data_IF_521510310691
#
_entry.id   IF_521510310691
#
_cell.length_a   1.000
_cell.length_b   1.000
_cell.length_c   1.000
_cell.angle_alpha   90.00
_cell.angle_beta   90.00
_cell.angle_gamma   90.00
#
_symmetry.space_group_name_H-M   'P 1'
#
loop_
_entity.id
_entity.type
_entity.pdbx_description
1 polymer ?
#
# COMPACT_ATOMS: atom_id res chain seq x y z
N UNK A 1 -33.71 20.57 -8.61
CA UNK A 1 -34.22 20.24 -7.56
C UNK A 1 -34.29 18.92 -8.08
N UNK A 2 -33.34 18.39 -7.15
CA UNK A 2 -32.12 17.23 -7.44
C UNK A 2 -33.12 16.24 -5.85
N UNK A 3 -34.35 15.53 -6.32
CA UNK A 3 -34.70 14.56 -5.13
C UNK A 3 -33.63 13.91 -4.63
N UNK A 4 -33.55 14.00 -2.97
CA UNK A 4 -32.48 13.25 -2.35
C UNK A 4 -33.07 11.87 -2.17
N UNK A 5 -33.00 10.72 -3.02
CA UNK A 5 -32.59 9.78 -3.06
C UNK A 5 -32.63 9.36 -1.55
N UNK A 6 -33.39 8.68 -0.84
CA UNK A 6 -33.08 8.24 0.70
C UNK A 6 -31.86 7.39 0.84
N UNK A 7 -31.26 7.48 1.56
CA UNK A 7 -29.90 6.00 2.34
C UNK A 7 -30.51 5.08 2.68
N UNK A 8 -31.84 4.56 2.55
CA UNK A 8 -32.37 3.67 2.44
C UNK A 8 -32.37 2.77 1.11
N UNK A 9 -31.60 3.61 -0.09
CA UNK A 9 -31.52 2.60 -1.26
C UNK A 9 -30.31 2.25 -1.66
N UNK A 10 -29.37 2.59 -1.10
CA UNK A 10 -27.97 2.47 -1.07
C UNK A 10 -27.83 0.50 -1.06
N UNK A 11 -27.51 0.09 -2.24
CA UNK A 11 -26.75 -0.90 -2.21
C UNK A 11 -26.74 -1.80 -1.31
N UNK A 12 -27.49 -2.45 -0.21
CA UNK A 12 -27.23 -3.10 1.06
C UNK A 12 -26.43 -4.16 1.00
N UNK A 13 -25.99 -4.99 -0.19
CA UNK A 13 -25.26 -6.06 -0.41
C UNK A 13 -23.29 -5.15 -0.56
N UNK A 14 -23.51 -3.76 -0.96
CA UNK A 14 -21.65 -3.46 -1.20
C UNK A 14 -21.30 -2.99 0.60
N UNK A 15 -22.47 -2.36 0.78
CA UNK A 15 -21.92 -2.15 2.40
C UNK A 15 -21.55 -2.75 3.33
N UNK A 16 -22.15 -4.30 3.12
CA UNK A 16 -22.02 -5.69 3.71
C UNK A 16 -20.54 -5.42 2.90
N UNK A 17 -20.45 -6.46 2.22
CA UNK A 17 -19.22 -6.53 1.43
C UNK A 17 -17.72 -5.48 2.05
N UNK A 18 -18.40 -3.75 2.09
CA UNK A 18 -17.36 -3.12 2.20
C UNK A 18 -17.26 -3.34 3.27
N UNK A 19 -18.04 -3.58 4.84
CA UNK A 19 -17.78 -4.07 5.93
C UNK A 19 -17.00 -5.03 6.37
N UNK A 20 -17.15 -6.43 5.94
CA UNK A 20 -16.82 -7.42 5.38
C UNK A 20 -15.04 -7.21 5.82
N UNK A 21 -14.42 -6.43 4.48
CA UNK A 21 -13.45 -6.29 3.95
C UNK A 21 -12.46 -5.44 4.82
N UNK A 22 -13.55 -3.86 5.62
CA UNK A 22 -12.63 -3.83 7.08
C UNK A 22 -12.61 -4.35 8.20
N UNK A 23 -13.70 -5.27 8.08
CA UNK A 23 -14.06 -6.50 9.21
C UNK A 23 -12.27 -7.02 9.44
N UNK A 24 -11.85 -7.46 7.56
CA UNK A 24 -10.91 -8.48 7.97
C UNK A 24 -9.60 -7.68 8.12
N UNK A 25 -9.45 -6.22 7.85
CA UNK A 25 -8.72 -5.53 8.04
C UNK A 25 -8.39 -5.36 9.35
N UNK A 26 -9.40 -5.19 10.28
CA UNK A 26 -8.77 -4.65 11.16
C UNK A 26 -8.61 -6.15 12.16
N UNK A 27 -9.09 -7.40 11.88
CA UNK A 27 -8.73 -8.47 12.49
C UNK A 27 -7.27 -8.86 11.95
N UNK A 28 -6.70 -8.53 10.81
CA UNK A 28 -5.73 -8.74 11.18
C UNK A 28 -4.92 -7.97 11.68
N UNK A 29 -4.97 -6.25 11.85
CA UNK A 29 -4.40 -5.73 12.63
C UNK A 29 -4.45 -5.97 13.91
N UNK A 30 -5.20 -6.48 14.56
CA UNK A 30 -5.48 -7.15 15.58
C UNK A 30 -4.32 -8.59 15.95
N UNK A 31 -4.47 -9.47 15.00
CA UNK A 31 -3.55 -10.58 15.50
C UNK A 31 -2.16 -9.83 15.01
N UNK A 32 -1.72 -9.09 14.09
CA UNK A 32 -0.62 -8.30 14.21
C UNK A 32 0.09 -7.66 15.40
N UNK A 33 -0.90 -7.06 16.25
CA UNK A 33 -1.04 -6.47 17.72
C UNK A 33 -0.37 -7.36 18.93
N UNK A 34 -1.53 -8.12 18.55
CA UNK A 34 -0.96 -9.93 19.59
C UNK A 34 0.21 -10.31 19.54
N UNK A 35 0.73 -10.61 18.39
CA UNK A 35 2.23 -10.96 17.64
C UNK A 35 3.55 -9.64 18.16
N UNK A 36 3.21 -8.72 18.06
CA UNK A 36 3.69 -7.90 18.60
C UNK A 36 3.78 -7.52 20.36
N UNK A 37 2.62 -7.57 21.08
CA UNK A 37 2.70 -8.19 22.37
C UNK A 37 3.44 -9.37 22.40
N UNK A 38 3.08 -10.19 22.39
CA UNK A 38 3.92 -11.91 22.42
C UNK A 38 5.14 -11.34 22.07
N UNK A 39 5.74 -10.63 21.16
CA UNK A 39 7.38 -10.79 20.58
C UNK A 39 8.07 -9.70 21.87
N UNK A 40 7.53 -8.84 22.15
CA UNK A 40 7.95 -8.10 23.60
C UNK A 40 7.69 -8.42 24.81
N UNK A 41 6.91 -9.24 24.74
CA UNK A 41 6.56 -10.14 26.46
C UNK A 41 7.86 -11.58 26.44
N UNK A 42 8.18 -11.65 25.47
CA UNK A 42 9.24 -13.35 25.15
C UNK A 42 10.91 -12.38 25.06
N UNK A 43 10.67 -11.57 24.77
CA UNK A 43 12.23 -10.58 24.53
C UNK A 43 12.64 -10.82 23.15
N UNK A 44 11.65 -11.05 22.11
CA UNK A 44 12.39 -11.12 20.83
C UNK A 44 13.18 -10.22 20.49
N UNK A 45 14.27 -10.18 19.63
CA UNK A 45 15.03 -9.60 19.44
C UNK A 45 14.63 -8.33 18.36
N UNK A 46 15.07 -6.97 18.29
CA UNK A 46 14.18 -6.11 17.82
C UNK A 46 14.16 -5.92 16.63
N UNK A 47 14.56 -7.01 15.72
CA UNK A 47 14.82 -7.04 14.36
C UNK A 47 13.16 -7.03 14.06
N UNK A 48 12.38 -8.42 14.63
CA UNK A 48 10.90 -8.78 14.17
C UNK A 48 10.12 -7.74 14.90
N UNK A 49 10.41 -7.37 16.19
CA UNK A 49 8.93 -6.02 16.36
C UNK A 49 8.80 -4.83 15.79
N UNK A 50 9.38 -4.71 14.74
CA UNK A 50 9.44 -3.20 13.54
C UNK A 50 8.24 -3.84 12.46
N UNK A 51 8.88 -4.96 11.73
CA UNK A 51 8.04 -5.17 10.73
C UNK A 51 6.51 -6.06 11.20
N UNK A 52 6.56 -6.52 12.47
CA UNK A 52 4.99 -6.59 12.90
C UNK A 52 4.30 -5.17 13.76
N UNK A 53 5.08 -4.48 13.94
CA UNK A 53 4.53 -2.98 13.82
C UNK A 53 3.95 -2.29 12.71
N UNK A 54 5.15 -2.29 11.67
CA UNK A 54 4.65 -2.11 10.40
C UNK A 54 3.54 -2.81 9.88
N UNK A 55 3.11 -3.91 10.30
CA UNK A 55 2.33 -4.69 9.94
C UNK A 55 0.68 -4.30 10.76
N UNK A 56 0.88 -3.47 11.74
CA UNK A 56 -0.13 -3.45 12.25
C UNK A 56 -0.60 -2.02 11.36
N UNK A 57 0.28 -1.46 11.23
CA UNK A 57 0.26 0.37 10.94
C UNK A 57 -0.55 -0.05 9.03
N UNK A 58 -0.15 -0.62 8.49
CA UNK A 58 -0.25 -1.37 6.96
C UNK A 58 -1.71 -1.48 7.01
N UNK A 59 -2.30 -2.74 7.87
CA UNK A 59 -3.60 -2.87 7.94
C UNK A 59 -4.61 -2.30 8.35
N UNK A 60 -3.96 -1.16 8.98
CA UNK A 60 -5.17 0.17 9.48
C UNK A 60 -5.35 1.27 8.57
N UNK A 61 -4.16 0.94 7.46
CA UNK A 61 -3.97 2.34 6.73
C UNK A 61 -5.00 2.39 5.55
N UNK A 62 -5.94 1.28 4.94
CA UNK A 62 -7.25 1.89 4.25
C UNK A 62 -8.77 2.70 4.91
N UNK A 63 -8.84 2.08 6.45
CA UNK A 63 -9.34 2.76 7.24
C UNK A 63 -9.07 4.40 7.56
N UNK A 64 -7.55 4.41 7.90
CA UNK A 64 -7.68 5.61 8.01
C UNK A 64 -7.54 6.75 7.10
N UNK A 65 -7.25 5.93 5.46
CA UNK A 65 -7.23 6.52 4.50
C UNK A 65 -8.77 7.05 4.05
N UNK A 66 -9.44 5.83 4.22
CA UNK A 66 -10.96 6.15 3.95
C UNK A 66 -11.89 7.47 4.84
N UNK A 67 -11.03 7.51 6.38
CA UNK A 67 -11.61 8.53 7.42
C UNK A 67 -10.80 10.19 6.96
N UNK A 68 -9.93 10.01 6.64
CA UNK A 68 -8.76 11.00 6.07
C UNK A 68 -9.36 11.84 5.11
N UNK A 69 -9.66 11.00 3.67
CA UNK A 69 -10.06 11.46 2.31
C UNK A 69 -11.66 11.53 2.44
N UNK A 70 -12.62 10.92 3.70
CA UNK A 70 -13.58 10.81 3.55
C UNK A 70 -14.25 10.19 2.24
N UNK A 71 -13.65 8.83 2.03
CA UNK A 71 -13.92 8.41 0.56
C UNK A 71 -13.64 7.13 0.95
N UNK A 72 -15.08 6.11 0.15
CA UNK A 72 -14.62 4.44 0.39
C UNK A 72 -14.13 4.06 -0.82
N UNK A 73 -13.07 3.45 -0.20
CA UNK A 73 -12.52 2.07 -1.38
C UNK A 73 -13.17 1.53 -1.85
N UNK A 74 -13.44 0.82 -3.50
CA UNK A 74 -13.89 -0.17 -4.35
C UNK A 74 -13.46 -1.34 -3.50
N UNK A 75 -14.66 -1.99 -3.32
CA UNK A 75 -14.28 -3.34 -2.54
C UNK A 75 -13.10 -4.19 -3.46
N UNK A 76 -12.64 -4.15 -4.25
CA UNK A 76 -11.72 -4.77 -5.36
C UNK A 76 -10.43 -4.17 -4.83
N UNK A 77 -10.27 -3.16 -4.43
CA UNK A 77 -9.36 -2.19 -3.70
C UNK A 77 -8.70 -2.97 -2.16
N UNK A 78 -10.02 -2.98 -2.07
CA UNK A 78 -9.62 -3.53 -0.26
C UNK A 78 -8.94 -4.97 -0.87
N UNK A 79 -9.79 -5.81 -1.13
CA UNK A 79 -9.09 -6.92 -1.29
C UNK A 79 -7.98 -7.54 -2.19
N UNK A 80 -7.44 -6.50 -3.09
CA UNK A 80 -5.89 -6.63 -3.59
C UNK A 80 -4.98 -5.91 -2.42
N UNK A 81 -5.47 -4.89 -1.46
CA UNK A 81 -5.23 -4.68 -0.69
C UNK A 81 -4.91 -5.43 0.15
N UNK A 82 -5.50 -5.88 0.84
CA UNK A 82 -5.06 -7.25 2.04
C UNK A 82 -4.72 -8.44 1.26
N UNK A 83 -4.98 -8.92 0.40
CA UNK A 83 -3.81 -9.63 -0.64
C UNK A 83 -2.50 -9.25 -0.20
N UNK A 84 -1.90 -8.29 -1.05
CA UNK A 84 -0.56 -7.62 -1.00
C UNK A 84 -0.14 -7.79 0.35
N UNK A 85 -0.51 -6.48 0.93
CA UNK A 85 -0.49 -6.41 2.82
C UNK A 85 0.07 -7.76 3.48
N UNK A 86 -1.51 -9.19 3.61
CA UNK A 86 -0.87 -10.08 4.24
C UNK A 86 0.93 -10.74 3.38
N UNK A 87 0.69 -10.64 2.09
CA UNK A 87 1.87 -11.71 1.62
C UNK A 87 3.38 -10.82 1.63
N UNK A 88 3.01 -9.31 1.70
CA UNK A 88 3.97 -8.22 1.67
C UNK A 88 5.05 -7.91 3.23
N UNK A 89 4.11 -7.63 4.10
CA UNK A 89 4.00 -7.35 5.35
C UNK A 89 4.03 -8.29 6.69
N UNK A 90 2.89 -8.94 6.49
CA UNK A 90 2.70 -10.07 7.17
C UNK A 90 3.07 -11.42 7.09
N UNK A 91 3.22 -12.08 5.94
CA UNK A 91 3.98 -13.24 5.51
C UNK A 91 5.84 -13.00 5.45
N UNK A 92 5.65 -11.98 4.55
CA UNK A 92 7.14 -11.65 4.00
C UNK A 92 8.08 -11.18 5.33
N UNK A 93 8.02 -9.92 5.60
CA UNK A 93 8.00 -9.40 7.21
C UNK A 93 8.45 -9.72 8.19
N UNK A 94 6.82 -9.93 8.54
CA UNK A 94 6.56 -10.59 10.26
C UNK A 94 7.00 -11.75 10.49
N UNK A 95 6.58 -12.42 9.70
CA UNK A 95 7.10 -13.94 9.67
C UNK A 95 8.54 -14.48 8.87
N UNK A 96 9.17 -13.32 8.35
CA UNK A 96 10.56 -13.72 7.86
C UNK A 96 10.65 -14.40 6.71
N UNK A 97 9.86 -14.79 5.86
CA UNK A 97 9.56 -14.70 4.82
C UNK A 97 10.45 -14.34 3.59
N UNK A 98 10.69 -13.34 3.54
CA UNK A 98 11.61 -12.48 2.74
C UNK A 98 12.90 -12.84 3.01
N UNK A 99 13.66 -13.51 4.32
CA UNK A 99 15.17 -13.93 4.09
C UNK A 99 14.70 -15.36 3.85
N UNK A 100 13.71 -16.20 3.60
CA UNK A 100 13.92 -17.66 3.95
C UNK A 100 13.74 -17.88 3.22
N UNK A 101 13.04 -17.25 2.05
CA UNK A 101 12.74 -18.09 0.78
C UNK A 101 13.25 -16.55 -0.48
N UNK A 102 14.54 -17.09 -1.23
CA UNK A 102 15.40 -16.29 -1.59
C UNK A 102 14.50 -15.35 -3.52
N UNK A 103 13.66 -16.25 -3.79
CA UNK A 103 12.91 -15.16 -4.70
C UNK A 103 11.73 -14.99 -4.39
N UNK A 104 11.58 -14.28 -2.63
CA UNK A 104 10.10 -13.98 -2.60
C UNK A 104 10.24 -12.34 -2.11
N UNK A 105 11.23 -11.97 -2.07
CA UNK A 105 11.44 -10.54 -2.09
C UNK A 105 11.26 -9.70 -3.46
N UNK A 106 11.55 -10.51 -4.66
CA UNK A 106 11.75 -10.17 -5.55
C UNK A 106 10.59 -10.19 -6.39
N UNK A 107 9.31 -11.15 -6.32
CA UNK A 107 8.20 -11.18 -6.27
C UNK A 107 7.78 -10.25 -5.69
N UNK A 108 8.01 -10.21 -4.38
CA UNK A 108 6.90 -8.91 -3.69
C UNK A 108 7.09 -7.42 -4.32
N UNK A 109 8.35 -7.24 -4.79
CA UNK A 109 8.48 -5.52 -5.59
C UNK A 109 7.90 -5.72 -6.73
N UNK A 110 8.10 -6.98 -7.39
CA UNK A 110 7.34 -6.55 -8.72
C UNK A 110 5.46 -6.93 -8.44
N UNK A 111 4.68 -7.44 -7.83
CA UNK A 111 3.66 -7.05 -7.23
C UNK A 111 3.66 -5.88 -6.70
N UNK A 112 4.42 -5.36 -5.82
CA UNK A 112 3.96 -3.97 -5.48
C UNK A 112 3.98 -2.78 -6.60
N UNK A 113 5.22 -2.85 -7.46
CA UNK A 113 4.94 -2.29 -8.52
C UNK A 113 3.44 -2.38 -9.43
N UNK A 114 2.90 -3.32 -9.90
CA UNK A 114 1.54 -3.38 -10.23
C UNK A 114 0.61 -3.01 -9.67
N UNK A 115 0.44 -3.09 -7.85
CA UNK A 115 -0.70 -2.90 -6.74
C UNK A 115 -0.17 -1.43 -6.55
N UNK A 116 0.95 -1.04 -7.02
CA UNK A 116 0.73 0.74 -6.70
C UNK A 116 0.19 1.22 -7.60
N UNK A 117 0.89 0.89 -9.04
CA UNK A 117 -0.09 1.15 -10.02
C UNK A 117 -1.27 1.13 -9.90
N UNK A 118 -2.02 0.12 -9.29
CA UNK A 118 -3.94 0.01 -9.26
C UNK A 118 -3.96 1.16 -8.46
N UNK A 119 -3.24 1.38 -7.37
CA UNK A 119 -3.99 2.32 -6.27
C UNK A 119 -4.03 3.63 -7.04
N UNK A 120 -3.07 4.18 -7.59
CA UNK A 120 -2.22 5.47 -8.13
C UNK A 120 -3.93 5.51 -9.52
N UNK A 121 -4.35 4.62 -9.73
CA UNK A 121 -5.28 4.34 -11.26
C UNK A 121 -6.20 5.13 -10.17
N UNK A 122 -6.78 4.08 -9.02
CA UNK A 122 -7.94 4.76 -8.37
C UNK A 122 -8.17 5.94 -8.25
N UNK A 123 -6.81 6.25 -7.62
CA UNK A 123 -6.65 8.26 -7.43
C UNK A 123 -7.47 8.93 -8.48
N UNK A 124 -6.60 8.39 -9.85
CA UNK A 124 -6.81 9.13 -11.19
C UNK A 124 -8.45 9.11 -11.33
N UNK A 125 -8.87 7.92 -11.18
CA UNK A 125 -10.61 7.76 -11.64
C UNK A 125 -10.95 8.70 -10.30
N UNK A 126 -10.79 8.47 -9.24
CA UNK A 126 -11.87 9.53 -8.59
C UNK A 126 -11.53 10.95 -9.22
N UNK A 127 -10.59 11.64 -9.82
CA UNK A 127 -10.23 12.97 -10.84
C UNK A 127 -11.18 13.51 -11.68
N UNK A 128 -12.01 14.19 -11.30
CA UNK A 128 -13.49 15.12 -12.05
C UNK A 128 -13.26 14.48 -13.45
N UNK A 129 -12.07 15.09 -14.24
CA UNK A 129 -11.81 15.23 -15.40
C UNK A 129 -11.11 14.04 -15.96
N UNK A 130 -11.41 12.77 -15.68
CA UNK A 130 -10.05 11.96 -15.61
C UNK A 130 -10.36 11.46 -16.87
N UNK A 131 -11.70 11.20 -17.05
CA UNK A 131 -12.23 10.74 -18.84
C UNK A 131 -11.74 12.00 -20.14
N UNK A 132 -11.38 13.11 -19.43
CA UNK A 132 -10.97 14.23 -20.62
C UNK A 132 -9.32 13.77 -20.73
N UNK A 133 -8.70 13.13 -20.16
CA UNK A 133 -7.30 13.32 -20.23
C UNK A 133 -6.76 12.27 -21.03
N UNK A 134 -5.59 12.59 -21.61
CA UNK A 134 -5.15 11.93 -22.47
C UNK A 134 -4.16 10.40 -22.45
N UNK A 135 -4.55 9.43 -23.18
CA UNK A 135 -3.58 8.43 -22.57
C UNK A 135 -2.28 8.46 -22.25
N UNK A 136 -1.79 9.26 -22.79
CA UNK A 136 -0.15 9.57 -22.61
C UNK A 136 0.19 10.21 -21.40
N UNK A 137 -0.54 11.08 -20.56
CA UNK A 137 -0.66 11.53 -19.72
C UNK A 137 -1.06 10.62 -18.19
N UNK A 138 -2.13 10.30 -18.26
CA UNK A 138 -2.47 8.72 -17.48
C UNK A 138 -1.10 7.83 -17.12
N UNK A 139 -0.58 7.28 -18.57
CA UNK A 139 0.75 6.47 -18.12
C UNK A 139 1.85 7.60 -17.43
N UNK A 140 1.79 8.30 -18.18
CA UNK A 140 3.37 9.30 -17.07
C UNK A 140 3.13 9.28 -16.26
N UNK A 141 1.59 9.53 -15.03
CA UNK A 141 1.63 9.71 -13.76
C UNK A 141 0.83 8.19 -13.32
N UNK A 142 0.90 7.26 -13.89
CA UNK A 142 0.69 5.87 -13.35
C UNK A 142 2.35 5.34 -13.08
N UNK A 143 3.13 5.86 -13.96
CA UNK A 143 5.11 5.15 -14.14
C UNK A 143 5.35 6.15 -13.40
N UNK A 144 5.75 7.36 -13.02
CA UNK A 144 6.06 8.47 -12.29
C UNK A 144 5.71 8.16 -11.04
N UNK A 145 4.56 7.77 -10.57
CA UNK A 145 3.74 7.75 -9.28
C UNK A 145 4.30 6.64 -8.02
N UNK A 146 4.02 5.33 -9.27
CA UNK A 146 4.67 4.02 -9.29
C UNK A 146 6.20 4.34 -8.88
N UNK A 147 6.94 4.66 -9.74
CA UNK A 147 8.41 4.91 -9.40
C UNK A 147 8.47 5.53 -7.95
N UNK A 148 7.85 6.63 -7.75
CA UNK A 148 7.49 7.34 -6.40
C UNK A 148 7.81 6.67 -5.35
N UNK A 149 6.64 5.36 -5.28
CA UNK A 149 6.42 4.88 -4.34
C UNK A 149 7.35 4.04 -4.31
N UNK A 150 7.74 3.28 -5.33
CA UNK A 150 9.34 2.33 -4.53
C UNK A 150 10.19 3.34 -4.67
N UNK A 151 10.97 4.21 -4.57
CA UNK A 151 11.88 4.87 -3.65
C UNK A 151 11.31 5.18 -2.24
N UNK A 152 10.13 6.10 -2.40
CA UNK A 152 9.70 5.68 -0.83
C UNK A 152 9.73 4.52 0.21
N UNK A 153 9.49 3.36 -0.69
CA UNK A 153 9.66 2.03 -0.15
C UNK A 153 10.90 1.81 0.45
N UNK A 154 12.48 1.77 -0.54
CA UNK A 154 13.54 1.53 -0.76
C UNK A 154 14.17 3.04 0.40
N UNK A 155 13.52 4.12 0.97
CA UNK A 155 13.92 5.16 1.96
C UNK A 155 13.43 4.15 3.10
N UNK A 156 12.41 3.77 3.23
CA UNK A 156 11.89 3.85 4.30
C UNK A 156 12.45 2.04 5.16
N UNK A 157 12.80 1.10 4.26
CA UNK A 157 13.84 0.03 4.53
C UNK A 157 15.37 0.61 5.12
N UNK A 158 15.77 1.13 3.87
CA UNK A 158 16.83 2.16 4.55
C UNK A 158 17.14 2.80 6.18
N UNK A 159 15.53 3.60 6.25
CA UNK A 159 15.39 4.00 7.51
C UNK A 159 15.28 2.77 8.71
N UNK A 160 14.49 1.48 8.37
CA UNK A 160 14.39 0.62 8.87
C UNK A 160 16.10 0.16 10.00
N UNK A 161 16.77 0.19 8.89
CA UNK A 161 17.94 -0.79 8.89
C UNK A 161 18.62 0.11 10.08
N UNK A 162 19.21 1.37 9.92
CA UNK A 162 19.70 2.37 10.29
C UNK A 162 19.40 3.02 11.55
N UNK A 163 17.84 2.85 11.98
CA UNK A 163 17.59 3.74 13.46
C UNK A 163 16.50 2.33 13.98
N UNK A 164 16.35 1.44 13.24
CA UNK A 164 15.80 -0.22 14.13
C UNK A 164 16.83 -1.36 13.46
N UNK A 165 18.08 -1.50 13.21
CA UNK A 165 18.67 -2.69 13.60
C UNK A 165 18.02 -3.45 12.49
N UNK A 166 17.36 -3.42 11.92
CA UNK A 166 16.61 -4.14 10.62
C UNK A 166 17.55 -4.65 9.55
N UNK A 167 17.11 -5.87 8.53
CA UNK A 167 17.80 -6.46 7.35
C UNK A 167 17.26 -6.15 6.66
N UNK A 168 16.50 -5.01 6.19
CA UNK A 168 15.59 -4.77 5.11
C UNK A 168 16.07 -4.84 3.47
N UNK A 169 17.54 -3.81 3.49
CA UNK A 169 18.32 -3.54 2.33
C UNK A 169 19.08 -4.71 1.90
N UNK A 170 18.94 -6.05 2.89
CA UNK A 170 19.76 -6.96 2.29
C UNK A 170 20.86 -7.40 3.06
N UNK A 171 21.41 -9.01 3.77
CA UNK A 171 22.31 -9.18 5.19
C UNK A 171 23.20 -8.43 4.67
N UNK A 172 23.27 -7.92 5.80
CA UNK A 172 25.52 -7.23 5.80
C UNK A 172 26.07 -8.41 6.00
N UNK A 173 27.23 -8.19 5.18
CA UNK A 173 28.33 -9.24 4.91
C UNK A 173 28.77 -9.10 6.58
N UNK A 174 29.00 -10.41 7.06
CA UNK A 174 29.46 -10.74 8.25
C UNK A 174 31.09 -10.30 8.21
N UNK A 175 31.82 -10.57 7.43
CA UNK A 175 33.25 -9.85 7.12
C UNK A 175 33.03 -8.14 7.75
N UNK A 176 32.28 -7.54 7.42
CA UNK A 176 31.76 -6.00 7.22
C UNK A 176 31.44 -5.80 8.66
N UNK A 177 30.30 -6.43 9.33
CA UNK A 177 30.15 -6.10 10.64
C UNK A 177 31.33 -6.59 11.61
N UNK A 178 32.12 -7.28 11.82
CA UNK A 178 33.60 -7.70 12.60
C UNK A 178 34.35 -6.74 12.08
N UNK A 179 34.69 -6.00 10.47
CA UNK A 179 35.51 -4.78 10.33
C UNK A 179 34.84 -3.22 11.28
N UNK A 180 33.61 -3.40 10.90
CA UNK A 180 32.72 -2.17 12.04
C UNK A 180 33.37 -2.19 13.68
N UNK A 181 32.96 -3.28 14.23
CA UNK A 181 33.32 -3.93 15.54
C UNK A 181 34.43 -3.48 15.81
N UNK A 182 35.81 -4.18 15.15
CA UNK A 182 36.90 -3.64 15.08
C UNK A 182 37.22 -2.74 15.25
N UNK A 183 36.36 -1.77 14.55
CA UNK A 183 36.27 -0.29 14.67
C UNK A 183 36.18 0.55 15.89
N UNK A 184 35.13 -0.73 17.06
CA UNK A 184 34.64 0.02 17.71
C UNK A 184 33.58 0.90 17.23
N UNK A 185 32.58 0.56 16.63
CA UNK A 185 31.19 0.96 16.20
C UNK A 185 30.28 0.09 16.79
N UNK A 186 29.18 0.51 17.03
CA UNK A 186 28.35 -0.15 17.29
C UNK A 186 26.37 0.72 17.23
N UNK A 187 25.52 0.12 17.02
CA UNK A 187 24.40 0.77 17.10
C UNK A 187 23.81 1.51 16.15
N UNK A 188 23.97 2.64 15.79
CA UNK A 188 23.36 3.05 14.06
C UNK A 188 24.67 3.53 12.91
N UNK A 189 25.56 3.51 13.94
CA UNK A 189 27.35 3.56 13.91
C UNK A 189 27.48 2.62 12.86
N UNK A 190 27.72 1.32 13.88
CA UNK A 190 27.88 0.25 13.22
C UNK A 190 26.54 -0.12 11.60
N UNK A 191 25.75 0.30 11.59
CA UNK A 191 24.69 0.04 10.76
C UNK A 191 24.78 1.21 9.20
N UNK A 192 25.01 1.80 9.73
CA UNK A 192 25.80 3.15 8.41
C UNK A 192 27.16 2.59 7.67
N UNK A 193 27.69 2.28 8.67
CA UNK A 193 29.47 1.65 8.52
C UNK A 193 28.85 0.32 7.40
N UNK A 194 27.40 -0.74 8.10
CA UNK A 194 27.76 -1.54 7.38
C UNK A 194 26.99 -1.39 5.93
N UNK A 195 25.64 -0.29 5.80
CA UNK A 195 25.11 0.01 4.16
C UNK A 195 26.25 0.97 3.86
N UNK A 196 27.45 1.43 4.11
CA UNK A 196 28.30 2.09 3.37
C UNK A 196 29.43 1.58 2.69
N UNK A 197 29.40 -0.03 3.29
CA UNK A 197 30.39 -1.05 2.71
C UNK A 197 30.23 -2.60 2.59
N UNK A 198 29.13 -2.79 2.65
CA UNK A 198 28.83 -4.18 2.48
C UNK A 198 27.09 -4.07 2.22
N UNK A 199 26.30 -3.04 2.59
CA UNK A 199 25.24 -3.71 1.67
C UNK A 199 24.97 -2.96 -0.13
N UNK A 200 24.32 -4.45 -0.60
CA UNK A 200 24.60 -3.85 -1.95
C UNK A 200 23.48 -2.97 -2.77
N UNK A 201 23.71 -2.08 -2.93
CA UNK A 201 23.89 -0.86 -4.20
C UNK A 201 22.45 -2.02 -5.01
N UNK A 202 22.71 -3.22 -5.40
CA UNK A 202 22.66 -4.43 -6.16
C UNK A 202 21.00 -4.77 -5.87
N UNK A 203 20.69 -5.00 -4.76
CA UNK A 203 19.47 -5.46 -4.14
C UNK A 203 18.22 -3.80 -4.43
N UNK A 204 18.54 -2.84 -3.82
CA UNK A 204 17.98 -1.94 -4.13
C UNK A 204 17.63 -1.45 -5.55
N UNK A 205 18.77 -1.80 -6.60
CA UNK A 205 18.67 -1.68 -8.02
C UNK A 205 17.71 -2.79 -8.71
N UNK A 206 17.61 -3.86 -8.03
CA UNK A 206 17.04 -5.20 -8.33
C UNK A 206 15.56 -5.07 -8.22
N UNK A 207 14.87 -4.44 -7.14
CA UNK A 207 13.83 -4.46 -6.41
C UNK A 207 13.20 -3.44 -7.32
N UNK A 208 14.12 -2.28 -7.02
CA UNK A 208 13.12 -0.81 -8.15
C UNK A 208 13.08 -1.52 -9.68
N UNK A 209 13.39 -2.19 -10.01
CA UNK A 209 13.46 -2.28 -11.57
C UNK A 209 12.35 -3.64 -11.53
N UNK A 210 12.00 -4.44 -10.45
CA UNK A 210 11.02 -5.36 -10.62
C UNK A 210 9.95 -4.61 -10.36
N UNK A 211 9.40 -3.39 -9.42
CA UNK A 211 9.19 -2.80 -9.54
C UNK A 211 8.21 -1.93 -10.60
N UNK A 212 9.20 -1.75 -11.16
CA UNK A 212 9.05 -0.92 -12.50
C UNK A 212 8.32 -2.27 -13.51
N UNK A 213 8.91 -3.02 -13.26
CA UNK A 213 8.44 -3.86 -14.46
C UNK A 213 7.05 -4.42 -13.64
N UNK A 214 6.47 -4.86 -13.12
CA UNK A 214 5.25 -4.62 -12.66
C UNK A 214 4.19 -3.35 -12.72
N UNK A 215 4.97 -2.17 -12.73
CA UNK A 215 4.63 -1.08 -13.53
C UNK A 215 3.95 -0.51 -14.51
N UNK A 216 4.95 -1.36 -15.52
CA UNK A 216 4.51 -1.33 -16.70
C UNK A 216 3.49 -2.65 -17.47
N UNK A 217 3.29 -3.74 -16.63
CA UNK A 217 2.64 -4.90 -16.82
C UNK A 217 1.20 -4.09 -16.68
N UNK A 218 0.82 -3.16 -15.76
CA UNK A 218 -0.20 -2.49 -15.20
C UNK A 218 -0.77 -1.39 -16.27
N UNK A 219 0.75 -0.68 -16.92
CA UNK A 219 0.11 0.12 -17.79
C UNK A 219 -0.34 -0.90 -19.34
N UNK A 220 0.29 -1.40 -19.29
CA UNK A 220 0.45 -2.40 -20.79
C UNK A 220 -1.37 -3.09 -20.55
N UNK A 221 -1.52 -3.64 -19.34
CA UNK A 221 -3.16 -3.79 -19.19
C UNK A 221 -3.88 -2.50 -19.37
N UNK A 222 -3.36 -1.52 -18.68
CA UNK A 222 -4.20 -0.04 -18.61
C UNK A 222 -4.75 0.12 -20.24
N UNK A 223 -3.58 0.01 -21.02
CA UNK A 223 -3.71 0.49 -22.47
C UNK A 223 -4.56 -0.47 -23.74
N UNK A 224 -4.73 -1.92 -22.99
CA UNK A 224 -5.30 -2.76 -23.91
C UNK A 224 -7.14 -2.57 -23.76
N UNK A 225 -6.87 -2.60 -22.10
CA UNK A 225 -8.56 -1.84 -22.00
C UNK A 225 -8.87 -0.70 -22.55
N UNK A 226 -8.20 0.23 -22.73
CA UNK A 226 -8.95 1.49 -22.97
C UNK A 226 -8.98 1.45 -24.58
N UNK A 227 -8.06 0.45 -25.18
CA UNK A 227 -8.03 0.58 -26.60
C UNK A 227 -8.68 -0.64 -27.36
N UNK A 228 -8.73 -1.48 -26.86
CA UNK A 228 -10.01 -2.76 -26.96
C UNK A 228 -11.51 -2.99 -26.00
N UNK A 229 -11.63 -1.98 -25.65
CA UNK A 229 -13.08 -1.93 -25.42
C UNK A 229 -13.20 -3.33 -24.44
N UNK A 230 -12.32 -4.32 -23.84
CA UNK A 230 -12.19 -5.35 -22.94
C UNK A 230 -12.97 -5.23 -21.87
N UNK A 231 -13.36 -5.86 -20.81
CA UNK A 231 -14.25 -4.97 -19.83
C UNK A 231 -13.06 -6.09 -18.46
N UNK A 232 -11.84 -6.01 -18.45
CA UNK A 232 -11.17 -6.92 -17.42
C UNK A 232 -11.31 -6.48 -16.19
N UNK A 233 -9.65 -6.25 -15.11
CA UNK A 233 -10.22 -5.69 -13.65
C UNK A 233 -10.38 -3.95 -13.62
N UNK A 234 -10.12 -2.99 -14.30
CA UNK A 234 -9.55 -2.14 -14.47
C UNK A 234 -10.83 -1.19 -14.80
N UNK A 235 -11.68 -2.21 -15.62
CA UNK A 235 -13.02 -1.59 -15.75
C UNK A 235 -14.15 -1.83 -14.91
N UNK A 236 -13.71 -2.89 -14.05
CA UNK A 236 -14.60 -3.13 -12.48
C UNK A 236 -14.50 -2.39 -11.51
N UNK A 237 -13.05 -1.61 -11.39
CA UNK A 237 -12.30 -1.00 -10.36
C UNK A 237 -13.38 0.35 -10.57
N UNK A 238 -13.15 0.85 -12.40
CA UNK A 238 -14.28 2.08 -12.49
C UNK A 238 -15.36 1.96 -12.20
N UNK A 239 -16.59 0.77 -12.73
CA UNK A 239 -17.85 0.61 -12.47
C UNK A 239 -17.83 0.65 -11.03
N UNK A 240 -17.33 -0.18 -10.27
CA UNK A 240 -17.57 0.04 -8.67
C UNK A 240 -17.00 1.33 -7.90
N UNK A 241 -16.19 2.13 -8.43
CA UNK A 241 -15.92 3.41 -8.08
C UNK A 241 -17.02 4.77 -8.57
N UNK A 242 -17.66 4.13 -9.90
CA UNK A 242 -18.90 5.43 -10.24
C UNK A 242 -20.00 4.62 -9.37
N UNK A 243 -20.45 3.23 -8.68
CA UNK A 243 -21.23 3.09 -8.03
C UNK A 243 -21.25 4.04 -6.62
N UNK A 244 -20.20 3.73 -6.12
CA UNK A 244 -19.88 3.94 -4.83
C UNK A 244 -19.45 5.91 -4.69
N UNK A 245 -19.38 6.55 -6.17
CA UNK A 245 -19.70 7.99 -6.01
C UNK A 245 -20.78 8.44 -6.05
N UNK A 246 -22.02 7.94 -6.18
CA UNK A 246 -22.81 8.55 -5.72
C UNK A 246 -23.05 8.19 -4.35
N UNK A 247 -22.90 7.35 -3.69
CA UNK A 247 -22.93 7.42 -2.20
C UNK A 247 -22.32 8.30 -1.47
N UNK A 248 -21.21 8.76 -1.92
CA UNK A 248 -20.04 9.83 -1.69
C UNK A 248 -20.97 11.23 -1.47
N UNK A 249 -21.03 11.64 -2.44
CA UNK A 249 -21.76 13.00 -2.85
C UNK A 249 -22.59 13.31 -2.02
N UNK A 250 -23.91 12.24 -2.17
CA UNK A 250 -24.85 12.36 -1.34
C UNK A 250 -24.74 12.78 0.01
N UNK A 251 -23.85 12.40 0.85
CA UNK A 251 -23.26 12.46 2.44
C UNK A 251 -22.63 13.93 2.47
N UNK A 252 -21.62 14.68 1.62
CA UNK A 252 -21.52 15.71 1.22
C UNK A 252 -22.19 16.73 1.16
N UNK A 253 -23.34 16.18 0.07
CA UNK A 253 -24.42 17.38 -0.46
C UNK A 253 -25.26 17.46 0.58
N UNK A 254 -25.47 16.50 1.46
CA UNK A 254 -26.78 16.43 2.73
C UNK A 254 -26.44 17.07 3.96
N UNK A 255 -24.49 17.26 3.65
CA UNK A 255 -24.74 18.15 5.07
C UNK A 255 -24.04 19.69 4.85
N UNK A 256 -24.18 20.00 3.53
CA UNK A 256 -24.32 21.41 2.76
C UNK A 256 -25.60 21.42 2.54
N UNK A 257 -26.81 19.94 2.60
CA UNK A 257 -27.96 20.88 1.97
C UNK A 257 -28.43 21.22 3.41
N UNK A 258 -28.37 20.92 4.40
CA UNK A 258 -28.37 21.15 5.82
C UNK A 258 -28.02 22.17 6.62
N UNK A 259 -26.67 22.62 6.28
CA UNK A 259 -26.14 24.07 6.70
C UNK A 259 -27.06 24.72 5.77
N UNK A 260 -26.91 24.83 4.29
CA UNK A 260 -28.02 26.05 3.49
C UNK A 260 -29.55 25.81 4.10
N UNK A 261 -30.11 24.62 4.45
CA UNK A 261 -31.58 25.03 5.22
C UNK A 261 -31.74 25.49 6.68
N UNK A 262 -30.40 25.04 7.30
CA UNK A 262 -29.95 26.25 8.92
C UNK A 262 -29.85 27.77 8.30
N UNK A 263 -29.27 27.80 7.51
CA UNK A 263 -29.07 29.37 7.34
C UNK A 263 -30.12 30.12 6.63
N UNK A 264 -31.07 29.67 6.00
CA UNK A 264 -32.54 29.91 4.92
C UNK A 264 -33.75 30.28 6.43
N UNK A 265 -33.73 29.53 7.74
CA UNK A 265 -34.23 29.65 8.91
C UNK A 265 -34.09 30.96 9.97
#
# INVERSE_FOLDING_TARGET
MYTLKKLNDVDKPAQIVHAIALGIELAMAIASLGLLIHALIVGDPMHRSGPILSSVLVFLMPFLLELILKKRFPFLLHIAFIIHATLAIFVGSALDLHHTCDPYDEIMHFLFGYMASLYIYYFLIAWRDFDKQKTSFIITVLFFASLGMACLWEVSEFTMDVFFGQVALGHPIPEIIAQGEALGLSGIRLSIYCLQNGVSVWDTVTDMSLHVGGSVLFIIQYIIERHTKRRLMLSHVRDDYMTNRDMFYNYVDDEVAKEITAQSK
#
